data_IF_256178721273
#
_entry.id   IF_256178721273
#
_cell.length_a   1.000
_cell.length_b   1.000
_cell.length_c   1.000
_cell.angle_alpha   90.00
_cell.angle_beta   90.00
_cell.angle_gamma   90.00
#
_symmetry.space_group_name_H-M   'P 1'
#
loop_
_entity.id
_entity.type
_entity.pdbx_description
1 polymer ?
#
# COMPACT_ATOMS: atom_id res chain seq x y z
N UNK A 1 -2.41 12.74 -17.39
CA UNK A 1 -3.09 11.88 -16.91
C UNK A 1 -4.06 12.46 -15.16
N UNK A 2 -5.33 11.98 -15.41
CA UNK A 2 -6.18 12.22 -13.77
C UNK A 2 -5.69 11.41 -12.82
N UNK A 3 -4.94 11.43 -11.46
CA UNK A 3 -4.65 10.81 -10.87
C UNK A 3 -6.66 10.03 -10.13
N UNK A 4 -6.50 9.36 -9.50
CA UNK A 4 -8.51 9.12 -8.81
C UNK A 4 -7.42 7.97 -7.52
N UNK A 5 -8.10 7.96 -6.18
CA UNK A 5 -7.61 6.60 -5.37
C UNK A 5 -7.56 5.37 -5.84
N UNK A 6 -8.57 5.12 -7.05
CA UNK A 6 -8.36 3.80 -8.02
C UNK A 6 -7.85 3.80 -8.90
N UNK A 7 -7.29 5.01 -10.17
CA UNK A 7 -6.78 4.82 -11.00
C UNK A 7 -5.73 5.78 -11.44
N UNK A 8 -4.84 6.10 -12.57
CA UNK A 8 -4.31 6.69 -13.42
C UNK A 8 -5.51 6.56 -14.78
N UNK A 9 -6.20 7.61 -14.67
CA UNK A 9 -6.85 7.86 -16.28
C UNK A 9 -5.71 8.83 -16.90
N UNK A 10 -5.72 8.65 -18.84
CA UNK A 10 -5.58 9.55 -19.54
C UNK A 10 -6.54 9.73 -19.85
N UNK A 11 -6.91 11.40 -19.94
CA UNK A 11 -8.33 12.23 -20.25
C UNK A 11 -8.21 12.94 -21.67
N UNK A 12 -8.54 12.03 -22.52
CA UNK A 12 -8.30 12.78 -24.10
C UNK A 12 -9.22 13.88 -24.11
N UNK A 13 -8.48 14.49 -25.33
CA UNK A 13 -9.43 15.68 -25.07
C UNK A 13 -10.43 14.94 -26.02
N UNK A 14 -11.91 15.89 -26.21
CA UNK A 14 -12.76 15.53 -26.76
C UNK A 14 -13.15 15.44 -28.23
N UNK A 15 -12.30 16.71 -28.67
CA UNK A 15 -12.12 17.63 -29.93
C UNK A 15 -11.28 18.10 -29.76
N UNK A 16 -10.47 18.28 -31.26
CA UNK A 16 -9.66 18.96 -31.84
C UNK A 16 -9.61 20.17 -31.51
N UNK A 17 -8.60 20.97 -31.15
CA UNK A 17 -8.48 22.90 -30.81
C UNK A 17 -7.17 23.33 -30.13
N UNK A 18 -6.91 24.38 -29.67
CA UNK A 18 -6.30 25.03 -28.98
C UNK A 18 -6.38 25.03 -27.61
N UNK A 19 -5.31 25.06 -26.89
CA UNK A 19 -5.53 25.45 -25.07
C UNK A 19 -5.34 26.65 -24.99
N UNK A 20 -6.66 27.16 -24.91
CA UNK A 20 -6.81 28.46 -24.51
C UNK A 20 -6.44 28.91 -22.95
N UNK A 21 -6.39 28.13 -21.76
CA UNK A 21 -6.27 28.25 -20.72
C UNK A 21 -5.94 26.76 -19.83
N UNK A 22 -5.46 26.88 -18.73
CA UNK A 22 -4.92 25.28 -17.67
C UNK A 22 -5.48 25.96 -16.51
N UNK A 23 -6.38 25.52 -15.50
CA UNK A 23 -6.88 26.00 -14.37
C UNK A 23 -6.19 25.20 -13.17
N UNK A 24 -5.57 24.26 -13.38
CA UNK A 24 -4.67 23.37 -12.41
C UNK A 24 -3.63 23.09 -12.99
N UNK A 25 -2.87 23.01 -12.03
CA UNK A 25 -0.98 22.90 -11.87
C UNK A 25 -1.17 21.22 -11.78
N UNK A 26 0.15 20.91 -12.51
CA UNK A 26 0.29 19.38 -12.07
C UNK A 26 0.56 19.29 -10.53
N UNK A 27 0.43 18.23 -10.29
CA UNK A 27 0.28 17.90 -8.51
C UNK A 27 -0.65 18.41 -7.86
N UNK A 28 -1.24 19.33 -8.34
CA UNK A 28 -2.94 19.64 -8.00
C UNK A 28 -3.76 18.96 -7.41
N UNK A 29 -4.65 18.60 -6.23
CA UNK A 29 -5.66 17.86 -5.71
C UNK A 29 -6.92 18.95 -6.52
N UNK A 30 -8.28 18.56 -7.54
CA UNK A 30 -8.61 19.00 -8.11
C UNK A 30 -10.47 18.58 -7.65
N UNK A 31 -11.62 19.01 -7.37
CA UNK A 31 -12.81 18.35 -6.90
C UNK A 31 -13.59 17.61 -8.26
N UNK A 32 -14.39 16.96 -7.90
CA UNK A 32 -14.91 16.40 -9.08
C UNK A 32 -15.84 17.28 -9.30
N UNK A 33 -15.71 17.29 -10.75
CA UNK A 33 -16.88 18.44 -11.37
C UNK A 33 -15.79 19.93 -11.91
N UNK A 34 -14.79 19.72 -11.23
CA UNK A 34 -13.67 20.74 -11.60
C UNK A 34 -13.43 21.01 -13.25
N UNK A 35 -13.59 22.36 -14.34
CA UNK A 35 -13.12 22.19 -15.19
C UNK A 35 -11.38 22.58 -15.16
N UNK A 36 -10.78 21.82 -16.12
CA UNK A 36 -9.25 21.53 -15.80
C UNK A 36 -8.62 22.46 -17.12
N UNK A 37 -9.12 22.58 -17.93
CA UNK A 37 -8.42 23.22 -19.18
C UNK A 37 -9.87 24.02 -19.90
N UNK A 38 -9.66 25.55 -20.41
CA UNK A 38 -10.40 25.56 -22.00
C UNK A 38 -9.66 25.19 -23.01
N UNK A 39 -10.37 24.88 -23.95
CA UNK A 39 -10.50 24.78 -25.50
C UNK A 39 -11.06 25.31 -26.75
N UNK A 40 -10.40 25.88 -27.20
CA UNK A 40 -10.90 27.01 -28.46
C UNK A 40 -10.52 25.98 -29.87
N UNK A 41 -11.81 26.79 -30.73
CA UNK A 41 -11.45 26.24 -32.13
C UNK A 41 -10.26 27.07 -32.57
N UNK A 42 -9.74 27.97 -32.34
CA UNK A 42 -9.22 29.12 -33.00
C UNK A 42 -8.31 29.86 -31.36
N UNK A 43 -6.59 29.43 -31.95
CA UNK A 43 -6.11 30.14 -30.54
C UNK A 43 -5.90 31.56 -29.77
N UNK A 44 -6.75 32.24 -30.61
CA UNK A 44 -7.58 34.08 -30.00
C UNK A 44 -8.65 34.32 -29.59
N UNK A 45 -9.50 32.54 -29.43
CA UNK A 45 -10.70 32.82 -28.75
C UNK A 45 -10.80 33.03 -27.37
N UNK A 46 -11.60 33.58 -27.01
CA UNK A 46 -11.72 34.63 -25.49
C UNK A 46 -12.41 33.61 -24.95
N UNK A 47 -11.48 33.29 -23.25
CA UNK A 47 -12.09 32.16 -22.26
C UNK A 47 -13.64 33.24 -21.83
N UNK A 48 -14.43 32.36 -21.79
CA UNK A 48 -15.43 32.81 -20.52
C UNK A 48 -14.89 33.31 -18.65
N UNK A 49 -14.89 34.90 -18.64
CA UNK A 49 -14.48 35.05 -17.60
C UNK A 49 -14.96 35.12 -16.17
N UNK A 50 -15.83 33.66 -15.87
CA UNK A 50 -16.64 33.27 -14.95
C UNK A 50 -16.92 31.72 -15.38
N UNK A 51 -15.73 31.12 -14.46
CA UNK A 51 -16.42 29.96 -13.44
C UNK A 51 -16.30 30.38 -12.34
N UNK A 52 -17.12 30.04 -11.09
CA UNK A 52 -17.30 30.77 -9.70
C UNK A 52 -16.56 29.48 -8.90
N UNK A 53 -15.56 30.75 -8.43
CA UNK A 53 -14.91 30.66 -7.27
C UNK A 53 -16.03 29.89 -6.06
N UNK A 54 -16.00 29.01 -5.16
CA UNK A 54 -17.33 28.63 -4.22
C UNK A 54 -16.28 29.41 -3.17
N UNK A 55 -16.75 30.52 -3.13
CA UNK A 55 -16.40 31.61 -1.93
C UNK A 55 -17.10 31.04 -0.33
N UNK A 56 -16.01 31.01 0.25
CA UNK A 56 -15.60 30.65 1.87
C UNK A 56 -16.45 31.43 2.32
N UNK A 57 -17.74 30.95 2.88
CA UNK A 57 -18.26 31.38 4.41
C UNK A 57 -18.80 32.52 4.35
N UNK A 58 -20.13 32.91 4.14
CA UNK A 58 -21.11 33.76 4.69
C UNK A 58 -22.61 33.12 4.95
N UNK A 59 -22.86 32.80 6.25
CA UNK A 59 -24.21 32.15 5.92
C UNK A 59 -25.30 32.14 6.04
N UNK A 60 -25.40 32.66 4.58
CA UNK A 60 -27.30 32.63 4.30
C UNK A 60 -27.99 31.36 4.99
N UNK A 61 -28.79 31.54 5.61
CA UNK A 61 -29.84 30.57 5.48
C UNK A 61 -30.96 31.00 4.39
N UNK A 62 -30.90 30.05 3.45
CA UNK A 62 -31.51 29.96 1.81
C UNK A 62 -32.12 28.77 2.42
N UNK A 63 -33.84 28.94 2.51
CA UNK A 63 -34.34 27.71 2.54
C UNK A 63 -34.45 26.87 1.57
N UNK A 64 -33.98 25.98 0.74
CA UNK A 64 -33.97 25.50 -0.17
C UNK A 64 -34.77 24.30 -0.35
N UNK A 65 -35.36 24.37 -1.29
CA UNK A 65 -36.45 23.26 -0.72
C UNK A 65 -36.35 21.90 -1.93
N UNK A 66 -36.54 20.46 -0.68
CA UNK A 66 -35.73 19.44 -0.97
C UNK A 66 -36.55 18.79 -2.47
N UNK A 67 -35.55 18.10 -3.37
CA UNK A 67 -35.82 16.87 -3.77
C UNK A 67 -36.73 15.74 -3.22
N UNK A 68 -37.27 14.98 -4.16
CA UNK A 68 -38.27 14.26 -3.79
C UNK A 68 -37.57 12.85 -3.17
N UNK A 69 -36.54 12.50 -3.48
CA UNK A 69 -35.40 12.13 -3.19
C UNK A 69 -34.68 11.91 -1.51
N UNK A 70 -34.52 13.54 -1.77
CA UNK A 70 -33.79 13.86 -0.34
C UNK A 70 -35.29 14.07 0.74
N UNK A 71 -36.37 14.37 0.24
CA UNK A 71 -37.44 14.35 1.05
C UNK A 71 -37.77 12.90 1.72
N UNK A 72 -37.69 11.60 1.13
CA UNK A 72 -37.67 10.35 1.26
C UNK A 72 -36.41 9.95 2.59
N UNK A 73 -35.49 10.83 2.34
CA UNK A 73 -34.57 10.17 3.09
C UNK A 73 -34.18 10.75 4.18
N UNK A 74 -35.03 12.55 4.43
CA UNK A 74 -34.61 13.40 5.45
C UNK A 74 -36.01 12.48 6.54
N UNK A 75 -37.18 11.93 6.01
CA UNK A 75 -37.90 11.35 6.91
C UNK A 75 -37.65 10.21 7.17
N UNK A 76 -36.91 9.51 6.81
CA UNK A 76 -36.30 8.01 7.40
C UNK A 76 -35.40 8.07 8.28
N UNK A 77 -34.53 9.37 8.30
CA UNK A 77 -33.87 9.62 8.78
C UNK A 77 -34.20 10.60 10.42
N UNK A 78 -35.63 10.94 10.59
CA UNK A 78 -36.02 12.06 11.63
C UNK A 78 -35.21 13.34 11.33
N UNK A 79 -34.70 13.89 10.12
CA UNK A 79 -34.19 15.43 9.92
C UNK A 79 -34.99 16.27 9.31
N UNK A 80 -34.56 17.69 9.76
CA UNK A 80 -35.42 18.49 9.05
C UNK A 80 -34.44 18.96 7.63
N UNK A 81 -35.45 19.55 6.69
CA UNK A 81 -34.67 19.99 5.71
C UNK A 81 -34.04 21.47 6.17
N UNK A 82 -34.81 21.92 6.80
CA UNK A 82 -33.81 23.19 7.26
C UNK A 82 -32.69 23.35 8.15
N UNK A 83 -32.10 22.39 9.09
CA UNK A 83 -30.56 22.14 9.42
C UNK A 83 -29.88 21.58 8.54
N UNK A 84 -30.19 21.45 7.45
CA UNK A 84 -29.09 20.60 6.37
C UNK A 84 -28.80 21.86 5.41
N UNK A 85 -27.72 22.35 5.08
CA UNK A 85 -27.37 23.24 4.29
C UNK A 85 -27.11 22.59 2.88
N UNK A 86 -27.72 23.21 1.59
CA UNK A 86 -27.97 22.45 0.32
C UNK A 86 -27.24 23.38 -0.56
N UNK A 87 -25.63 22.40 -1.47
CA UNK A 87 -25.07 23.38 -2.29
C UNK A 87 -25.81 23.99 -3.50
N UNK A 88 -26.74 23.87 -3.48
CA UNK A 88 -27.78 24.36 -4.92
C UNK A 88 -28.94 25.02 -4.42
N UNK A 89 -29.58 24.92 -5.63
CA UNK A 89 -31.40 25.61 -5.70
C UNK A 89 -32.48 24.66 -4.38
N UNK A 90 -31.58 23.58 -4.94
CA UNK A 90 -32.88 22.19 -3.96
C UNK A 90 -31.76 21.44 -3.27
N UNK A 91 -32.20 20.84 -1.87
CA UNK A 91 -31.53 20.17 -1.31
C UNK A 91 -31.83 18.89 -1.71
N UNK A 92 -30.14 18.00 -1.88
CA UNK A 92 -30.09 16.69 -2.63
C UNK A 92 -29.91 15.69 -1.68
N UNK A 93 -30.00 14.46 -1.90
CA UNK A 93 -29.28 13.49 -1.02
C UNK A 93 -27.85 13.56 -1.18
N UNK A 94 -26.52 13.99 -1.56
CA UNK A 94 -25.89 14.22 -1.96
C UNK A 94 -25.63 15.24 -0.54
N UNK A 95 -25.83 16.13 -0.76
CA UNK A 95 -25.94 17.37 0.53
C UNK A 95 -26.45 16.60 1.67
N UNK A 96 -27.26 15.59 2.27
CA UNK A 96 -27.92 15.22 3.40
C UNK A 96 -26.23 14.18 3.65
N UNK A 97 -26.04 13.58 2.60
CA UNK A 97 -25.15 12.80 3.24
C UNK A 97 -23.68 13.19 3.45
N UNK A 98 -23.60 14.45 2.43
CA UNK A 98 -22.35 15.02 3.05
C UNK A 98 -22.35 15.93 4.54
N UNK A 99 -23.54 16.34 4.68
CA UNK A 99 -24.18 16.75 6.42
C UNK A 99 -23.35 15.91 7.64
N UNK A 100 -23.87 14.56 7.10
CA UNK A 100 -24.08 13.92 8.05
C UNK A 100 -22.44 12.98 8.34
N UNK A 101 -21.77 12.97 6.71
CA UNK A 101 -19.97 12.88 7.42
C UNK A 101 -19.59 13.53 8.04
N UNK A 102 -19.91 15.36 8.43
CA UNK A 102 -19.02 16.62 9.66
C UNK A 102 -19.96 15.68 10.62
N UNK A 103 -21.33 15.46 10.60
CA UNK A 103 -21.57 15.20 11.95
C UNK A 103 -20.83 14.12 12.41
N UNK A 104 -20.44 13.09 11.90
CA UNK A 104 -19.71 11.98 12.45
C UNK A 104 -18.25 12.27 12.91
N UNK A 105 -18.05 13.63 12.06
CA UNK A 105 -16.18 13.47 12.55
C UNK A 105 -16.68 15.03 13.08
N UNK A 106 -17.05 15.64 14.46
CA UNK A 106 -16.72 17.36 14.57
C UNK A 106 -15.71 17.69 14.75
N UNK A 107 -14.52 17.10 14.63
CA UNK A 107 -12.92 17.33 14.83
C UNK A 107 -11.87 17.34 13.35
N UNK A 108 -12.37 17.79 12.08
CA UNK A 108 -11.26 18.67 11.25
C UNK A 108 -11.83 19.73 10.93
N UNK A 109 -11.36 21.58 11.43
CA UNK A 109 -11.17 22.36 11.57
C UNK A 109 -10.36 22.13 9.40
N UNK A 110 -10.81 22.42 8.56
CA UNK A 110 -9.69 22.33 7.51
C UNK A 110 -8.52 23.06 7.97
N UNK A 111 -7.51 22.35 8.01
CA UNK A 111 -6.10 22.35 7.94
C UNK A 111 -5.62 23.13 7.24
N UNK A 112 -4.99 24.41 7.78
CA UNK A 112 -4.49 25.83 6.51
C UNK A 112 -3.60 24.58 6.12
N UNK A 113 -3.43 24.68 4.90
CA UNK A 113 -2.59 24.42 3.75
C UNK A 113 -0.80 24.87 3.81
N UNK A 114 -0.45 23.98 5.10
CA UNK A 114 0.89 24.17 5.59
C UNK A 114 1.37 23.92 3.87
N UNK A 115 2.40 24.98 3.69
CA UNK A 115 3.14 24.64 2.45
C UNK A 115 3.91 23.70 2.47
N UNK A 116 3.61 23.07 1.39
CA UNK A 116 4.64 21.39 1.15
C UNK A 116 6.04 21.81 1.35
N UNK A 117 6.26 21.42 2.59
CA UNK A 117 7.85 21.13 3.05
C UNK A 117 8.76 21.02 1.82
N UNK A 118 9.59 21.36 1.02
CA UNK A 118 10.35 20.93 0.05
C UNK A 118 11.61 20.90 0.73
N UNK A 119 12.57 19.65 0.29
CA UNK A 119 13.61 19.48 0.82
C UNK A 119 14.29 20.44 0.22
N UNK A 120 15.85 20.84 0.79
CA UNK A 120 16.51 21.71 0.53
C UNK A 120 17.47 21.09 -0.06
N UNK A 121 17.33 21.85 -1.25
CA UNK A 121 18.54 21.16 -2.37
C UNK A 121 20.10 20.78 -2.23
N UNK A 122 20.92 20.17 -2.18
CA UNK A 122 22.50 20.09 -2.28
C UNK A 122 22.82 21.35 -2.70
N UNK A 123 24.10 21.59 -1.67
CA UNK A 123 25.03 22.68 -2.00
C UNK A 123 25.48 22.98 -3.67
N UNK A 124 26.10 21.24 -3.57
CA UNK A 124 26.99 21.20 -4.60
C UNK A 124 25.84 20.84 -6.20
N UNK A 125 26.17 21.78 -7.05
CA UNK A 125 25.46 21.45 -8.07
C UNK A 125 25.10 19.95 -9.01
N UNK A 126 23.86 19.67 -8.94
CA UNK A 126 23.65 18.36 -9.70
C UNK A 126 22.41 18.72 -11.03
N UNK A 127 21.93 17.61 -11.32
CA UNK A 127 21.45 17.52 -12.05
C UNK A 127 19.79 16.99 -11.63
N UNK A 128 18.58 16.94 -11.85
CA UNK A 128 17.65 16.19 -11.47
C UNK A 128 17.51 15.08 -12.70
N UNK A 129 16.96 13.94 -12.44
CA UNK A 129 16.93 12.81 -13.11
C UNK A 129 15.31 12.06 -12.53
N UNK A 130 14.47 12.45 -13.29
CA UNK A 130 12.97 11.56 -13.31
C UNK A 130 13.24 10.45 -12.37
N UNK A 131 12.79 10.13 -11.95
CA UNK A 131 12.67 8.41 -10.86
C UNK A 131 11.90 7.75 -12.63
N UNK A 132 12.22 6.55 -11.99
CA UNK A 132 11.85 5.23 -13.32
C UNK A 132 10.43 4.89 -12.72
N UNK A 133 9.63 3.72 -13.01
CA UNK A 133 8.61 3.37 -11.96
C UNK A 133 8.72 2.45 -10.64
N UNK A 134 10.08 2.00 -10.72
CA UNK A 134 10.49 1.20 -9.99
C UNK A 134 11.08 1.67 -8.84
N UNK A 135 11.91 3.06 -9.23
CA UNK A 135 12.19 3.52 -8.35
C UNK A 135 11.34 4.43 -7.26
N UNK A 136 10.45 4.89 -8.43
CA UNK A 136 8.67 5.61 -6.79
C UNK A 136 8.25 4.55 -6.14
N UNK A 137 7.87 3.19 -6.78
CA UNK A 137 7.53 2.22 -5.92
C UNK A 137 8.64 1.62 -4.68
N UNK A 138 9.59 1.62 -4.76
CA UNK A 138 10.86 1.88 -3.75
C UNK A 138 11.14 2.56 -2.75
N UNK A 139 11.00 4.18 -3.74
CA UNK A 139 10.87 5.52 -2.84
C UNK A 139 9.45 5.31 -2.27
N UNK A 140 8.60 4.82 -2.25
CA UNK A 140 6.77 5.28 -1.70
C UNK A 140 7.44 3.86 -0.56
N UNK A 141 8.14 2.96 -0.58
CA UNK A 141 8.01 1.81 0.10
C UNK A 141 8.66 2.50 1.54
N UNK A 142 10.04 3.03 1.41
CA UNK A 142 10.67 3.75 2.55
C UNK A 142 10.10 4.60 2.94
N UNK A 143 9.23 5.68 2.22
CA UNK A 143 8.98 7.06 2.82
C UNK A 143 7.75 6.09 4.13
N UNK A 144 6.92 5.37 3.21
CA UNK A 144 5.64 4.47 4.30
C UNK A 144 6.41 3.87 5.76
N UNK A 145 7.64 3.15 5.08
CA UNK A 145 8.42 2.66 6.48
C UNK A 145 8.42 4.08 7.59
N UNK A 146 9.51 5.28 7.16
CA UNK A 146 9.84 6.73 7.55
C UNK A 146 8.84 7.04 8.46
N UNK A 147 7.18 6.82 7.73
CA UNK A 147 6.38 7.66 8.41
C UNK A 147 5.66 7.16 8.88
N UNK A 148 4.92 6.09 8.61
CA UNK A 148 3.73 5.08 8.59
C UNK A 148 4.52 4.05 9.24
N UNK A 149 5.35 3.91 9.65
CA UNK A 149 5.63 2.75 10.77
C UNK A 149 6.84 2.81 12.44
N UNK A 150 6.65 2.15 13.45
CA UNK A 150 8.17 2.30 14.19
C UNK A 150 9.10 1.19 14.33
N UNK A 151 9.58 1.09 12.56
CA UNK A 151 10.53 0.08 12.41
C UNK A 151 11.42 -0.20 13.60
N UNK A 152 11.82 -1.55 14.14
CA UNK A 152 12.53 -2.15 14.60
C UNK A 152 12.98 -3.48 14.06
N UNK A 153 14.00 -3.65 14.62
CA UNK A 153 14.70 -4.86 14.06
C UNK A 153 15.29 -5.92 14.93
N UNK A 154 14.95 -7.05 15.17
CA UNK A 154 16.20 -8.28 15.77
C UNK A 154 16.12 -9.27 14.75
N UNK A 155 17.08 -10.08 15.30
CA UNK A 155 17.65 -11.35 14.55
C UNK A 155 17.92 -12.38 15.66
N UNK A 156 17.93 -13.46 15.32
CA UNK A 156 18.35 -15.03 16.17
C UNK A 156 19.19 -15.85 14.70
N UNK A 157 20.53 -16.49 15.39
CA UNK A 157 21.06 -17.49 15.27
C UNK A 157 20.47 -19.21 14.86
N UNK A 158 20.32 -19.50 14.38
CA UNK A 158 19.65 -21.08 14.53
C UNK A 158 20.60 -22.59 13.47
N UNK A 159 20.36 -23.84 13.58
CA UNK A 159 20.67 -24.66 13.00
C UNK A 159 20.23 -25.22 11.73
N UNK A 160 20.71 -24.39 10.90
CA UNK A 160 19.96 -25.09 9.28
C UNK A 160 19.79 -26.46 9.00
N UNK A 161 20.75 -27.67 9.96
CA UNK A 161 20.13 -28.83 9.55
C UNK A 161 19.13 -29.35 9.68
N UNK A 162 18.03 -29.27 10.52
CA UNK A 162 16.39 -30.06 10.66
C UNK A 162 15.83 -29.60 9.34
N UNK A 163 15.81 -28.10 9.11
CA UNK A 163 15.61 -27.55 8.03
C UNK A 163 15.91 -27.95 6.60
N UNK A 164 17.32 -28.17 5.94
CA UNK A 164 17.80 -29.09 5.40
C UNK A 164 17.68 -30.09 5.06
N UNK A 165 17.43 -30.85 5.91
CA UNK A 165 16.92 -32.57 6.05
C UNK A 165 15.75 -32.55 5.67
N UNK A 166 14.62 -31.65 6.31
CA UNK A 166 13.30 -32.02 6.02
C UNK A 166 13.29 -31.25 4.23
N UNK A 167 13.54 -30.49 4.40
CA UNK A 167 13.93 -29.69 2.41
C UNK A 167 13.96 -31.16 1.75
N UNK A 168 15.18 -31.31 1.94
CA UNK A 168 15.51 -33.03 0.79
C UNK A 168 14.76 -34.09 1.23
N UNK A 169 14.17 -34.59 2.09
CA UNK A 169 13.17 -35.03 2.39
C UNK A 169 11.75 -35.02 1.60
N UNK A 170 11.31 -33.41 1.67
CA UNK A 170 10.16 -33.44 1.25
C UNK A 170 10.02 -33.30 -0.06
N UNK A 171 11.48 -32.48 -1.04
CA UNK A 171 11.73 -32.52 -2.11
C UNK A 171 12.13 -34.03 -2.79
N UNK A 172 12.46 -34.97 -2.18
CA UNK A 172 12.83 -36.39 -2.91
C UNK A 172 10.77 -36.90 -3.22
N UNK A 173 10.05 -37.08 -1.87
CA UNK A 173 8.82 -37.23 -1.86
C UNK A 173 8.00 -36.69 -2.45
N UNK A 174 8.08 -35.52 -3.12
CA UNK A 174 6.98 -34.75 -4.13
C UNK A 174 7.81 -34.39 -5.43
N UNK A 175 9.08 -35.26 -5.51
CA UNK A 175 9.81 -35.11 -6.86
C UNK A 175 10.34 -33.94 -7.37
N UNK A 176 10.65 -32.89 -6.41
CA UNK A 176 11.00 -31.48 -6.72
C UNK A 176 12.23 -31.53 -7.18
N UNK A 177 12.48 -30.72 -8.22
CA UNK A 177 14.04 -30.95 -9.18
C UNK A 177 15.11 -29.46 -8.35
N UNK A 178 14.59 -28.66 -7.92
CA UNK A 178 14.73 -27.55 -7.58
C UNK A 178 15.10 -27.70 -6.06
N UNK A 179 15.22 -27.12 -4.85
CA UNK A 179 15.46 -27.59 -3.06
C UNK A 179 14.68 -26.36 -3.07
N UNK A 180 13.29 -27.11 -2.31
CA UNK A 180 11.99 -26.46 -1.57
C UNK A 180 12.34 -25.33 -0.51
N UNK A 181 13.61 -25.53 0.42
CA UNK A 181 14.13 -25.11 1.23
C UNK A 181 13.38 -23.64 1.75
N UNK A 182 13.74 -22.46 0.49
CA UNK A 182 13.23 -21.21 1.03
C UNK A 182 11.38 -20.93 0.84
N UNK A 183 11.17 -21.71 0.22
CA UNK A 183 9.77 -22.18 -0.43
C UNK A 183 8.45 -22.53 1.17
N UNK A 184 9.51 -23.39 1.37
CA UNK A 184 8.98 -24.20 2.81
C UNK A 184 9.31 -23.09 4.01
N UNK A 185 10.44 -22.39 4.22
CA UNK A 185 10.37 -21.64 4.85
C UNK A 185 9.37 -20.57 4.98
N UNK A 186 9.45 -19.95 3.99
CA UNK A 186 8.22 -19.07 3.48
C UNK A 186 6.78 -19.19 3.75
N UNK A 187 6.21 -20.95 3.55
CA UNK A 187 5.28 -21.30 3.59
C UNK A 187 4.76 -21.39 5.34
N UNK A 188 5.87 -22.23 6.39
CA UNK A 188 6.08 -21.82 7.61
C UNK A 188 5.57 -20.58 8.28
N UNK A 189 6.54 -19.76 7.66
CA UNK A 189 6.01 -18.11 7.97
C UNK A 189 4.10 -17.59 8.07
N UNK A 190 3.65 -18.24 6.92
CA UNK A 190 2.32 -18.61 6.76
C UNK A 190 1.27 -18.80 7.55
N UNK A 191 1.88 -20.56 7.87
CA UNK A 191 1.22 -21.32 9.11
C UNK A 191 1.48 -20.54 10.41
N UNK A 192 2.73 -19.64 10.53
CA UNK A 192 2.60 -19.07 12.28
C UNK A 192 1.69 -18.29 12.14
N UNK A 193 1.36 -17.42 10.71
CA UNK A 193 0.71 -16.27 10.45
C UNK A 193 -0.88 -16.43 10.80
N UNK A 194 -1.25 -17.72 10.55
CA UNK A 194 -2.73 -17.99 11.15
C UNK A 194 -2.70 -18.23 12.85
N UNK A 195 -2.06 -18.93 13.16
CA UNK A 195 -1.90 -19.27 14.63
C UNK A 195 -1.55 -18.19 15.28
N UNK A 196 -1.03 -17.11 14.69
CA UNK A 196 -0.39 -15.73 15.67
C UNK A 196 -0.66 -14.76 14.73
N UNK A 197 -2.29 -14.62 14.62
CA UNK A 197 -2.85 -13.62 14.27
C UNK A 197 -2.41 -11.79 13.84
N UNK A 198 -1.54 -11.56 15.28
CA UNK A 198 -1.23 -10.27 15.92
C UNK A 198 -0.07 -9.82 14.86
N UNK A 199 0.64 -10.97 14.27
CA UNK A 199 1.75 -10.62 12.94
C UNK A 199 1.09 -10.17 11.99
N UNK A 200 0.01 -10.57 11.86
CA UNK A 200 -0.75 -10.55 10.01
C UNK A 200 -1.77 -9.27 9.97
N UNK A 201 -1.20 -7.83 10.77
CA UNK A 201 -1.92 -7.12 11.14
C UNK A 201 -1.27 -5.49 10.47
N UNK A 202 -1.92 -4.37 11.12
CA UNK A 202 -1.37 -3.29 10.48
C UNK A 202 -2.12 -2.00 11.64
N UNK A 203 -1.54 -1.00 11.90
CA UNK A 203 -2.41 0.26 12.01
C UNK A 203 -2.78 0.89 11.86
N UNK A 204 -4.37 1.47 11.61
CA UNK A 204 -4.94 2.18 10.63
C UNK A 204 -5.83 2.95 11.86
N UNK A 205 -5.56 4.34 12.10
CA UNK A 205 -6.63 5.21 12.58
C UNK A 205 -6.57 4.80 14.41
N UNK A 206 -5.35 4.46 14.81
CA UNK A 206 -4.64 4.20 15.91
C UNK A 206 -5.44 3.15 16.77
N UNK A 207 -5.83 2.11 15.59
CA UNK A 207 -6.51 0.59 16.35
C UNK A 207 -5.31 -0.33 14.93
N UNK A 208 -5.51 -1.49 15.72
CA UNK A 208 -5.32 -2.79 15.06
C UNK A 208 -6.02 -2.73 13.87
N UNK A 209 -5.69 -2.79 12.59
CA UNK A 209 -6.52 -3.78 11.50
C UNK A 209 -5.79 -4.93 11.22
N UNK A 210 -6.13 -5.68 11.53
CA UNK A 210 -6.09 -7.25 11.66
C UNK A 210 -6.68 -8.17 10.39
N UNK A 211 -5.63 -8.32 9.54
CA UNK A 211 -6.06 -9.34 8.50
C UNK A 211 -6.41 -10.88 8.52
N UNK A 212 -7.55 -11.02 7.79
CA UNK A 212 -7.66 -12.15 7.42
C UNK A 212 -7.15 -13.11 6.54
N UNK A 213 -7.01 -12.88 5.91
CA UNK A 213 -6.27 -13.32 4.79
C UNK A 213 -4.71 -13.16 4.30
N UNK A 214 -3.76 -14.25 4.20
CA UNK A 214 -2.27 -14.24 4.28
C UNK A 214 -1.99 -13.50 3.31
N UNK A 215 -1.44 -12.53 2.54
CA UNK A 215 -0.44 -12.60 1.19
C UNK A 215 0.73 -12.39 1.45
N UNK A 216 1.33 -13.19 1.54
CA UNK A 216 2.97 -13.47 1.34
C UNK A 216 3.70 -12.84 0.19
N UNK A 217 4.13 -11.30 0.65
CA UNK A 217 5.60 -10.82 -0.17
C UNK A 217 6.86 -11.38 -0.12
N UNK A 218 7.19 -11.84 -1.29
CA UNK A 218 8.41 -12.65 -1.47
C UNK A 218 9.20 -11.50 -2.31
N UNK A 219 10.46 -11.10 -2.06
CA UNK A 219 11.26 -10.24 -2.70
C UNK A 219 12.35 -10.79 -3.47
N UNK A 220 12.08 -10.46 -5.23
CA UNK A 220 12.59 -11.12 -6.05
C UNK A 220 13.80 -10.03 -6.85
N UNK A 221 14.84 -10.59 -7.05
CA UNK A 221 15.65 -9.69 -7.59
C UNK A 221 15.87 -10.11 -9.34
N UNK A 222 15.36 -9.54 -10.07
CA UNK A 222 14.93 -9.41 -11.56
C UNK A 222 16.16 -8.33 -12.08
N UNK A 223 17.21 -9.17 -12.70
CA UNK A 223 18.30 -7.75 -13.05
C UNK A 223 18.23 -6.88 -12.26
N UNK A 224 18.41 -5.66 -12.72
CA UNK A 224 18.75 -4.01 -11.65
C UNK A 224 17.20 -3.84 -10.91
N UNK A 225 15.99 -4.63 -10.92
CA UNK A 225 14.78 -4.31 -10.47
C UNK A 225 14.47 -5.12 -9.05
N UNK A 226 14.20 -4.55 -7.86
CA UNK A 226 13.34 -5.36 -6.87
C UNK A 226 12.41 -5.46 -7.26
N UNK A 227 11.52 -6.65 -6.93
CA UNK A 227 10.12 -6.75 -6.51
C UNK A 227 9.63 -7.43 -5.45
N UNK A 228 8.82 -6.64 -4.81
CA UNK A 228 7.96 -7.77 -3.83
C UNK A 228 6.61 -8.30 -4.47
N UNK A 229 6.83 -9.77 -4.79
CA UNK A 229 5.95 -10.80 -5.43
C UNK A 229 5.28 -11.12 -4.47
N UNK A 230 3.80 -10.91 -4.81
CA UNK A 230 3.15 -11.45 -3.48
C UNK A 230 1.85 -12.51 -3.93
N UNK A 231 2.28 -13.91 -3.47
CA UNK A 231 1.44 -14.76 -3.28
C UNK A 231 -0.34 -14.99 -2.59
N UNK A 232 -1.11 -14.35 -3.29
CA UNK A 232 -2.36 -13.98 -2.76
C UNK A 232 -3.32 -15.11 -1.75
N UNK A 233 -3.41 -15.35 -1.02
CA UNK A 233 -4.18 -16.44 0.45
C UNK A 233 -3.77 -17.34 0.40
N UNK A 234 -2.31 -16.96 0.77
CA UNK A 234 -1.31 -18.22 1.30
C UNK A 234 -1.69 -19.78 2.43
N UNK A 235 -2.95 -18.74 3.28
CA UNK A 235 -3.32 -20.01 4.17
C UNK A 235 -4.31 -20.70 3.49
N UNK A 236 -4.62 -20.49 2.24
CA UNK A 236 -5.38 -21.91 1.83
C UNK A 236 -5.03 -22.56 1.40
N UNK A 237 -3.33 -22.69 0.58
CA UNK A 237 -3.12 -23.43 0.29
C UNK A 237 -1.73 -24.73 0.86
N UNK A 238 -2.10 -25.44 0.29
CA UNK A 238 -1.01 -26.59 1.10
C UNK A 238 0.14 -26.33 0.50
N UNK A 239 1.37 -27.32 1.42
CA UNK A 239 3.00 -26.85 0.90
C UNK A 239 3.35 -26.77 -0.45
N UNK A 240 2.73 -27.92 -1.42
CA UNK A 240 2.81 -28.53 -2.65
C UNK A 240 2.45 -27.09 -3.66
N UNK A 241 1.09 -26.90 -3.46
CA UNK A 241 0.26 -25.78 -4.20
C UNK A 241 0.97 -24.00 -3.66
N UNK A 242 1.75 -24.28 -3.03
CA UNK A 242 2.78 -22.73 -2.20
C UNK A 242 3.99 -22.93 -3.02
N UNK A 243 4.54 -23.76 -2.92
CA UNK A 243 5.70 -23.88 -3.47
C UNK A 243 5.67 -23.46 -5.20
N UNK A 244 4.15 -24.10 -6.12
CA UNK A 244 3.99 -23.82 -7.60
C UNK A 244 3.51 -22.64 -7.76
N UNK A 245 3.08 -21.86 -6.62
CA UNK A 245 2.27 -20.55 -6.55
C UNK A 245 3.58 -19.59 -6.64
N UNK A 246 4.48 -19.62 -5.41
CA UNK A 246 5.45 -18.98 -5.52
C UNK A 246 6.63 -19.32 -6.98
N UNK A 247 6.73 -19.85 -7.08
CA UNK A 247 7.73 -20.42 -8.12
C UNK A 247 7.28 -19.56 -9.55
N UNK A 248 5.90 -19.67 -9.62
CA UNK A 248 5.15 -18.74 -10.77
C UNK A 248 5.04 -17.62 -10.73
N UNK A 249 4.73 -16.39 -9.51
CA UNK A 249 5.30 -15.61 -9.31
C UNK A 249 6.79 -15.17 -9.37
N UNK A 250 7.38 -15.57 -8.80
CA UNK A 250 8.52 -15.55 -9.01
C UNK A 250 9.50 -15.75 -10.69
N UNK A 251 8.47 -16.23 -11.41
CA UNK A 251 9.17 -15.91 -13.04
C UNK A 251 8.58 -15.02 -14.00
N UNK A 252 7.86 -14.73 -13.22
CA UNK A 252 6.72 -13.35 -13.95
C UNK A 252 7.40 -11.94 -13.27
N UNK A 253 7.64 -11.86 -12.05
CA UNK A 253 8.81 -11.56 -11.70
C UNK A 253 10.07 -10.93 -12.24
N UNK A 254 10.86 -12.36 -12.85
CA UNK A 254 12.15 -12.23 -13.51
C UNK A 254 11.94 -12.37 -14.59
N UNK A 255 10.75 -12.43 -15.73
CA UNK A 255 10.02 -11.54 -16.74
C UNK A 255 9.90 -10.16 -17.09
N UNK A 256 9.25 -9.51 -16.00
CA UNK A 256 9.01 -8.43 -15.62
C UNK A 256 7.42 -8.23 -15.96
N UNK A 257 6.69 -9.29 -16.11
CA UNK A 257 5.58 -9.91 -16.19
C UNK A 257 4.72 -9.51 -14.66
N UNK A 258 4.61 -9.55 -13.33
CA UNK A 258 3.74 -9.39 -12.48
C UNK A 258 2.50 -8.86 -12.95
N UNK A 259 1.75 -9.26 -12.61
CA UNK A 259 -0.15 -8.96 -12.87
C UNK A 259 -0.21 -8.37 -10.89
N UNK A 260 -1.19 -7.66 -11.08
CA UNK A 260 -1.24 -6.41 -10.46
C UNK A 260 -1.84 -7.38 -8.83
N UNK A 261 -2.09 -8.55 -8.98
CA UNK A 261 -2.48 -9.16 -7.96
C UNK A 261 -1.24 -9.70 -7.39
N UNK A 262 -0.47 -9.47 -7.89
CA UNK A 262 1.01 -10.44 -7.97
C UNK A 262 2.18 -9.15 -7.33
N UNK A 263 1.75 -7.79 -7.49
CA UNK A 263 2.64 -6.60 -6.83
C UNK A 263 1.90 -5.68 -6.00
N UNK A 264 1.02 -6.67 -5.04
CA UNK A 264 0.47 -5.13 -4.11
C UNK A 264 -0.27 -5.97 -3.13
N UNK A 265 -0.47 -5.44 -2.34
CA UNK A 265 -1.55 -6.49 -0.79
C UNK A 265 -1.09 -7.55 -0.10
N UNK A 266 0.41 -7.10 -0.06
CA UNK A 266 0.76 -8.16 0.77
C UNK A 266 0.80 -7.46 2.59
N UNK A 267 0.62 -8.69 3.34
CA UNK A 267 0.30 -8.13 4.34
C UNK A 267 1.35 -8.84 5.42
N UNK A 268 2.04 -9.61 5.08
CA UNK A 268 3.64 -10.27 5.53
C UNK A 268 4.81 -10.36 4.80
N UNK A 269 5.80 -10.23 4.70
CA UNK A 269 7.17 -10.50 3.94
C UNK A 269 8.02 -11.29 4.50
N UNK A 270 8.45 -12.05 3.14
CA UNK A 270 9.80 -12.58 3.73
C UNK A 270 11.12 -12.18 2.20
N UNK A 271 12.00 -12.47 2.82
CA UNK A 271 13.05 -11.95 2.18
C UNK A 271 14.75 -12.49 2.36
N UNK A 272 15.31 -12.93 1.30
CA UNK A 272 16.08 -13.86 2.00
C UNK A 272 16.98 -13.64 0.45
N UNK A 273 18.90 -12.89 1.79
CA UNK A 273 20.04 -12.78 1.26
C UNK A 273 21.22 -13.79 1.36
N UNK A 274 20.66 -15.27 1.69
CA UNK A 274 21.73 -15.97 2.14
C UNK A 274 22.40 -16.51 0.80
N UNK A 275 22.09 -16.76 -0.64
CA UNK A 275 22.38 -16.87 -1.70
C UNK A 275 23.61 -16.34 -2.28
N UNK A 276 23.69 -14.68 -1.51
CA UNK A 276 24.72 -13.64 -1.86
C UNK A 276 25.78 -13.56 -0.62
N UNK A 277 25.67 -15.04 0.26
CA UNK A 277 26.19 -14.43 1.78
C UNK A 277 26.59 -13.76 2.45
N UNK A 278 25.76 -12.86 2.50
CA UNK A 278 24.90 -11.92 3.31
C UNK A 278 24.55 -12.27 4.69
N UNK A 279 25.98 -11.99 5.71
CA UNK A 279 25.76 -12.37 7.51
C UNK A 279 24.53 -11.35 7.98
N UNK A 280 23.78 -10.11 7.53
CA UNK A 280 23.07 -8.92 8.16
C UNK A 280 21.97 -9.00 7.22
N UNK A 281 20.89 -9.44 7.41
CA UNK A 281 19.84 -8.80 5.99
C UNK A 281 18.78 -7.88 6.85
N UNK A 282 18.72 -6.63 6.67
CA UNK A 282 17.89 -5.98 7.52
C UNK A 282 17.06 -4.86 6.12
N UNK A 283 15.73 -6.01 5.86
CA UNK A 283 14.88 -5.70 4.78
C UNK A 283 13.94 -4.19 5.36
N UNK A 284 13.55 -3.53 4.63
CA UNK A 284 12.46 -2.16 4.27
C UNK A 284 11.21 -3.27 4.65
N UNK A 285 10.11 -2.49 5.54
CA UNK A 285 8.96 -3.03 6.06
C UNK A 285 8.44 -2.23 5.04
N UNK A 286 7.48 -3.49 4.31
CA UNK A 286 6.51 -2.82 3.21
C UNK A 286 5.51 -2.42 3.65
N UNK A 287 4.49 -1.77 2.73
CA UNK A 287 3.04 -0.97 3.53
C UNK A 287 2.41 -1.51 3.64
N UNK A 288 1.94 -1.81 4.64
CA UNK A 288 0.75 -1.88 5.25
C UNK A 288 0.77 -3.45 5.72
N UNK A 289 2.12 -3.75 6.25
CA UNK A 289 2.47 -4.95 6.94
C UNK A 289 2.77 -4.83 8.00
N UNK A 290 3.09 -5.58 9.25
CA UNK A 290 3.41 -5.61 10.66
C UNK A 290 5.19 -6.56 10.61
N UNK A 291 5.13 -7.25 9.83
CA UNK A 291 6.58 -8.10 9.50
C UNK A 291 7.27 -8.32 8.37
N UNK A 292 8.65 -8.14 8.09
CA UNK A 292 9.10 -8.53 7.29
C UNK A 292 10.34 -9.58 7.86
N UNK A 293 9.69 -10.71 7.43
CA UNK A 293 11.12 -11.76 7.84
C UNK A 293 12.29 -11.86 6.74
N UNK A 294 13.44 -11.45 7.76
CA UNK A 294 15.16 -12.11 6.52
C UNK A 294 15.70 -13.40 7.39
N UNK A 295 15.74 -13.93 5.73
CA UNK A 295 16.84 -15.01 6.02
C UNK A 295 18.04 -14.56 5.35
N UNK A 296 19.01 -15.22 5.96
CA UNK A 296 20.54 -14.22 5.86
C UNK A 296 21.67 -15.51 6.26
N UNK A 297 22.93 -15.67 5.28
CA UNK A 297 23.64 -16.37 6.03
C UNK A 297 24.07 -16.28 7.62
N UNK A 298 24.86 -17.36 7.89
CA UNK A 298 26.13 -16.96 8.99
C UNK A 298 26.97 -16.23 9.11
N UNK A 299 27.83 -15.88 10.03
CA UNK A 299 28.66 -15.16 10.29
C UNK A 299 29.39 -16.12 11.39
N UNK A 300 29.67 -17.04 11.20
CA UNK A 300 29.82 -17.75 12.27
C UNK A 300 29.71 -19.52 11.12
N UNK A 301 31.02 -20.22 11.31
CA UNK A 301 31.08 -21.43 10.89
C UNK A 301 29.55 -22.81 11.39
N UNK A 302 28.81 -23.26 10.33
CA UNK A 302 27.31 -23.98 10.98
C UNK A 302 26.26 -23.24 11.48
N UNK A 303 26.17 -22.50 11.44
CA UNK A 303 24.73 -21.68 11.74
C UNK A 303 23.96 -20.75 10.60
N UNK A 304 22.87 -20.40 10.85
CA UNK A 304 22.28 -19.21 9.79
C UNK A 304 21.06 -18.21 10.74
N UNK A 305 20.93 -17.48 10.30
CA UNK A 305 20.45 -16.32 10.28
C UNK A 305 19.19 -16.11 10.15
N UNK A 306 18.23 -15.82 11.01
CA UNK A 306 16.80 -14.96 10.91
C UNK A 306 16.01 -14.32 11.62
N UNK A 307 16.05 -13.21 11.12
CA UNK A 307 16.11 -11.54 11.39
C UNK A 307 14.57 -11.45 10.80
N UNK A 308 13.94 -10.19 11.71
CA UNK A 308 12.86 -9.46 10.79
C UNK A 308 13.02 -7.78 11.07
N UNK A 309 12.54 -7.16 10.69
CA UNK A 309 11.98 -5.87 10.37
C UNK A 309 10.18 -6.08 11.31
N UNK A 310 9.73 -5.20 11.93
CA UNK A 310 8.36 -4.84 12.43
C UNK A 310 8.19 -3.81 12.64
N UNK A 311 6.67 -3.36 12.86
CA UNK A 311 6.25 -2.49 13.28
C UNK A 311 6.26 -2.48 14.95
N UNK A 312 7.02 -1.32 15.66
CA UNK A 312 7.05 -1.51 16.73
C UNK A 312 5.60 -1.14 17.60
N UNK A 313 4.98 0.21 16.76
CA UNK A 313 3.60 0.40 17.37
C UNK A 313 2.90 -1.09 17.49
N UNK A 314 2.97 -1.96 16.66
CA UNK A 314 1.85 -2.98 16.85
C UNK A 314 2.74 -4.99 17.54
N UNK A 315 4.24 -4.82 17.29
CA UNK A 315 4.56 -6.10 17.59
C UNK A 315 5.65 -5.70 18.75
N UNK A 316 5.45 -6.50 19.84
CA UNK A 316 6.99 -6.07 20.67
C UNK A 316 8.11 -6.97 20.45
N UNK A 317 9.29 -7.16 20.82
CA UNK A 317 10.57 -7.98 20.70
C UNK A 317 10.06 -9.21 21.03
N UNK A 318 9.45 -9.83 21.80
CA UNK A 318 8.97 -11.00 22.63
C UNK A 318 8.25 -11.61 21.66
N UNK A 319 7.04 -10.99 20.74
CA UNK A 319 6.37 -11.93 19.53
C UNK A 319 7.12 -12.07 18.58
N UNK A 320 8.42 -11.08 18.34
CA UNK A 320 8.86 -11.26 17.28
C UNK A 320 10.00 -12.47 17.47
N UNK A 321 10.77 -12.41 18.58
CA UNK A 321 11.21 -13.66 19.14
C UNK A 321 10.99 -14.71 18.72
N UNK A 322 9.71 -14.85 19.34
CA UNK A 322 8.83 -16.36 19.26
C UNK A 322 8.91 -16.57 17.68
N UNK A 323 8.20 -15.87 16.94
CA UNK A 323 8.16 -16.41 15.65
C UNK A 323 9.42 -16.76 14.95
N UNK A 324 10.37 -16.09 15.30
CA UNK A 324 11.90 -16.75 14.70
C UNK A 324 11.93 -17.95 15.12
N UNK A 325 12.01 -18.49 16.61
CA UNK A 325 12.37 -19.42 17.37
C UNK A 325 11.56 -20.13 16.72
N UNK A 326 10.02 -20.53 16.32
CA UNK A 326 9.15 -21.29 15.83
C UNK A 326 9.52 -21.18 14.33
N UNK A 327 10.07 -20.38 13.70
CA UNK A 327 10.37 -20.41 12.15
C UNK A 327 11.66 -21.44 12.08
N UNK A 328 12.39 -21.10 12.88
CA UNK A 328 13.65 -21.86 13.06
C UNK A 328 13.92 -23.17 13.35
N UNK A 329 12.57 -23.75 13.30
CA UNK A 329 11.88 -25.60 12.92
C UNK A 329 11.36 -25.81 11.65
N UNK A 330 11.52 -27.29 11.24
CA UNK A 330 10.43 -26.87 10.20
C UNK A 330 8.85 -27.34 10.95
N UNK A 331 7.74 -27.97 10.28
CA UNK A 331 6.55 -28.52 11.29
C UNK A 331 7.29 -29.74 11.43
N UNK A 332 6.33 -30.06 12.44
CA UNK A 332 6.68 -31.23 13.18
C UNK A 332 5.99 -32.48 12.49
#
# INVERSE_FOLDING_TARGET
>A
AVETDKAVLDVPAERDGYVLKILHRTGETASVGSVFLWLGEIATERVPEQAPAIASGETRRATSRPTAKAQEMLRELGLSAEAIPATGERLTVVDIEAWLATQRNPARLPASLAPAVSEPTPAVPGEYVELSGEERGMLSTVLWQRDRAAAAYLDVEYDPKPWNDYAVHYGEENKLLLSPLLALLAFRLVELAKATPRINATIVDDRRYQYHQVNLGFTVQAGQTLYLAVVQSAQEMNAVRFIDALGEVQRHAMAHKLRPAESSGATLAFSSMARWNVGRHIPVLPPYTSLIVAHAASRTSGTAVLGATYDHRLLSGFDVVQVLQALARPPA
#
